data_IF_880269182488
#
_entry.id   IF_880269182488
#
_cell.length_a   1.000
_cell.length_b   1.000
_cell.length_c   1.000
_cell.angle_alpha   90.00
_cell.angle_beta   90.00
_cell.angle_gamma   90.00
#
_symmetry.space_group_name_H-M   'P 1'
#
loop_
_entity.id
_entity.type
_entity.pdbx_description
1 polymer ?
#
# COMPACT_ATOMS: atom_id res chain seq x y z
N UNK A 1 14.94 -30.16 11.73
CA UNK A 1 13.55 -29.38 11.43
C UNK A 1 13.80 -28.07 11.81
N UNK A 2 13.97 -28.22 13.08
CA UNK A 2 14.07 -26.11 13.30
C UNK A 2 15.07 -25.20 12.41
N UNK A 3 16.32 -25.62 11.85
CA UNK A 3 16.78 -25.05 11.08
C UNK A 3 16.28 -24.56 9.51
N UNK A 4 15.40 -25.36 9.31
CA UNK A 4 14.78 -24.97 7.91
C UNK A 4 13.41 -23.71 8.11
N UNK A 5 13.01 -24.04 9.34
CA UNK A 5 11.59 -23.07 9.74
C UNK A 5 12.49 -21.75 9.92
N UNK A 6 13.70 -21.80 10.53
CA UNK A 6 14.28 -20.26 11.21
C UNK A 6 14.45 -19.49 9.42
N UNK A 7 15.09 -20.40 8.54
CA UNK A 7 15.01 -20.12 7.22
C UNK A 7 14.17 -19.74 6.39
N UNK A 8 12.90 -20.01 6.74
CA UNK A 8 11.29 -19.16 5.77
C UNK A 8 11.16 -18.21 6.53
N UNK A 9 10.77 -18.16 7.69
CA UNK A 9 10.62 -16.86 8.75
C UNK A 9 11.51 -15.95 8.07
N UNK A 10 13.01 -16.14 8.22
CA UNK A 10 14.18 -14.97 7.79
C UNK A 10 13.21 -14.31 6.51
N UNK A 11 13.18 -15.39 5.71
CA UNK A 11 12.56 -14.99 3.68
C UNK A 11 11.78 -13.73 4.09
N UNK A 12 10.81 -14.31 4.89
CA UNK A 12 9.23 -13.54 5.22
C UNK A 12 9.77 -12.00 5.78
N UNK A 13 10.29 -12.00 6.70
CA UNK A 13 11.15 -11.34 7.27
C UNK A 13 11.41 -9.84 6.87
N UNK A 14 12.52 -11.05 6.08
CA UNK A 14 13.39 -10.00 4.87
C UNK A 14 12.37 -9.15 3.99
N UNK A 15 11.54 -9.77 3.20
CA UNK A 15 10.82 -9.32 2.19
C UNK A 15 9.98 -8.61 2.58
N UNK A 16 9.54 -8.44 4.04
CA UNK A 16 8.70 -7.68 4.38
C UNK A 16 9.43 -6.19 4.53
N UNK A 17 10.59 -6.24 5.38
CA UNK A 17 11.45 -5.56 5.66
C UNK A 17 12.16 -4.20 4.04
N UNK A 18 12.37 -5.24 3.35
CA UNK A 18 12.22 -4.57 1.82
C UNK A 18 11.34 -3.86 1.04
N UNK A 19 9.73 -4.61 1.38
CA UNK A 19 9.14 -3.93 1.08
C UNK A 19 8.62 -2.38 1.67
N UNK A 20 8.54 -2.50 2.66
CA UNK A 20 8.38 -0.99 3.34
C UNK A 20 9.28 -0.36 3.68
N UNK A 21 10.79 -0.38 3.43
CA UNK A 21 11.87 0.51 2.68
C UNK A 21 11.56 1.09 1.80
N UNK A 22 11.68 0.11 0.63
CA UNK A 22 11.83 0.84 -0.90
C UNK A 22 10.20 1.89 -1.08
N UNK A 23 9.24 1.02 -0.56
CA UNK A 23 7.49 2.16 -0.43
C UNK A 23 7.95 3.47 0.10
N UNK A 24 8.45 3.33 1.76
CA UNK A 24 8.72 4.70 2.31
C UNK A 24 9.65 5.42 1.97
N UNK A 25 10.99 4.64 0.80
CA UNK A 25 11.48 5.86 0.56
C UNK A 25 11.33 6.59 -0.74
N UNK A 26 10.20 5.77 -1.81
CA UNK A 26 9.22 5.98 -2.69
C UNK A 26 8.21 7.44 -2.34
N UNK A 27 7.70 6.88 -1.36
CA UNK A 27 6.67 7.61 -0.79
C UNK A 27 7.08 8.92 -0.12
N UNK A 28 7.98 9.09 0.42
CA UNK A 28 8.69 10.83 0.95
C UNK A 28 9.22 10.90 -0.32
N UNK A 29 9.94 10.38 -1.39
CA UNK A 29 9.93 11.64 -2.49
C UNK A 29 8.78 11.77 -3.58
N UNK A 30 7.96 11.04 -3.42
CA UNK A 30 6.48 11.30 -4.10
C UNK A 30 6.33 12.53 -3.18
N UNK A 31 5.77 12.58 -2.20
CA UNK A 31 5.39 13.95 -1.66
C UNK A 31 6.44 15.07 -1.58
N UNK A 32 7.45 15.09 -1.69
CA UNK A 32 8.33 15.91 -2.28
C UNK A 32 8.22 16.47 -3.29
N UNK A 33 7.62 15.62 -4.56
CA UNK A 33 7.06 16.01 -6.15
C UNK A 33 5.73 16.33 -5.87
N UNK A 34 4.85 15.93 -5.05
CA UNK A 34 4.04 16.19 -4.62
C UNK A 34 3.44 18.13 -3.92
N UNK A 35 4.36 18.07 -3.23
CA UNK A 35 4.44 19.40 -2.53
C UNK A 35 5.16 20.74 -3.32
N UNK A 36 5.65 20.29 -4.75
CA UNK A 36 6.06 21.08 -5.67
C UNK A 36 5.53 21.48 -6.61
N UNK A 37 4.76 20.38 -7.40
CA UNK A 37 3.86 20.58 -8.46
C UNK A 37 2.37 20.48 -8.15
N UNK A 38 2.38 20.29 -7.04
CA UNK A 38 0.39 20.02 -6.61
C UNK A 38 0.23 19.07 -6.92
N UNK A 39 0.62 18.07 -7.77
CA UNK A 39 0.08 17.16 -8.65
C UNK A 39 -0.27 15.45 -8.04
N UNK A 40 -0.80 14.82 -7.42
CA UNK A 40 -1.42 13.59 -6.69
C UNK A 40 -1.19 12.49 -7.83
N UNK A 41 -1.32 13.18 -9.61
CA UNK A 41 -1.33 12.22 -10.26
C UNK A 41 -0.16 11.19 -10.25
N UNK A 42 0.82 12.66 -10.97
CA UNK A 42 2.03 12.08 -10.72
C UNK A 42 3.20 11.33 -9.79
N UNK A 43 2.63 12.10 -8.50
CA UNK A 43 3.60 11.90 -6.84
C UNK A 43 2.89 10.62 -6.95
N UNK A 44 1.39 9.51 -7.56
CA UNK A 44 1.10 8.21 -7.25
C UNK A 44 2.10 7.44 -8.76
N UNK A 45 2.28 7.86 -9.36
CA UNK A 45 3.02 7.34 -10.74
C UNK A 45 4.61 7.51 -9.91
N UNK A 46 4.97 8.43 -9.35
CA UNK A 46 6.40 8.15 -8.94
C UNK A 46 6.75 7.07 -8.03
N UNK A 47 5.96 7.33 -6.85
CA UNK A 47 5.84 6.68 -5.95
C UNK A 47 5.36 5.32 -5.97
N UNK A 48 4.72 4.76 -6.71
CA UNK A 48 4.74 3.31 -7.37
C UNK A 48 5.87 3.33 -8.65
N UNK A 49 6.08 3.53 -9.66
CA UNK A 49 7.38 3.66 -10.80
C UNK A 49 8.65 3.19 -9.52
N UNK A 50 9.00 4.53 -8.92
CA UNK A 50 10.09 3.81 -7.87
C UNK A 50 10.53 3.03 -6.85
N UNK A 51 8.85 2.98 -6.33
CA UNK A 51 8.73 1.52 -5.29
C UNK A 51 8.53 0.80 -5.45
N UNK A 52 8.41 0.13 -6.38
CA UNK A 52 8.61 -1.28 -7.95
C UNK A 52 10.33 -1.50 -8.39
N UNK A 53 10.33 0.09 -8.65
CA UNK A 53 12.01 0.00 -8.58
C UNK A 53 13.11 -0.68 -7.96
N UNK A 54 13.21 0.32 -6.66
CA UNK A 54 13.68 0.06 -5.42
C UNK A 54 13.47 -1.49 -4.76
N UNK A 55 12.33 -1.73 -4.94
CA UNK A 55 11.61 -3.17 -4.57
C UNK A 55 12.47 -4.21 -5.17
N UNK A 56 12.50 -4.14 -6.57
CA UNK A 56 13.13 -5.39 -7.29
C UNK A 56 14.50 -4.97 -7.24
N UNK A 57 14.92 -4.09 -7.29
CA UNK A 57 16.18 -3.79 -7.26
C UNK A 57 17.10 -4.82 -5.71
N UNK A 58 16.18 -4.14 -4.72
CA UNK A 58 16.55 -4.96 -3.05
C UNK A 58 16.38 -6.49 -3.35
N UNK A 59 15.40 -6.84 -4.19
CA UNK A 59 15.12 -8.37 -3.81
C UNK A 59 16.16 -9.21 -4.47
N UNK A 60 17.38 -8.49 -5.46
CA UNK A 60 18.03 -9.07 -5.99
C UNK A 60 17.82 -10.16 -7.26
N UNK A 61 16.89 -9.43 -7.91
CA UNK A 61 16.12 -10.71 -8.87
C UNK A 61 16.58 -10.00 -10.47
N UNK A 62 17.45 -9.77 -10.82
CA UNK A 62 17.31 -8.89 -11.95
C UNK A 62 16.34 -9.37 -13.10
N UNK A 63 15.73 -10.59 -13.40
CA UNK A 63 15.11 -11.03 -14.53
C UNK A 63 13.43 -10.28 -13.85
N UNK A 64 12.99 -9.67 -12.50
CA UNK A 64 12.09 -9.33 -12.49
C UNK A 64 11.63 -7.97 -11.98
N UNK A 65 12.89 -6.95 -12.16
CA UNK A 65 12.88 -5.67 -11.75
C UNK A 65 12.27 -4.64 -12.97
N UNK A 66 12.02 -4.97 -13.93
CA UNK A 66 11.31 -4.61 -14.74
C UNK A 66 9.51 -4.86 -14.50
N UNK A 67 9.31 -6.42 -14.11
CA UNK A 67 8.05 -6.96 -13.53
C UNK A 67 7.55 -6.02 -12.49
N UNK A 68 8.28 -6.19 -11.76
CA UNK A 68 7.83 -4.75 -10.57
C UNK A 68 7.58 -3.53 -10.99
N UNK A 69 8.45 -2.68 -11.59
CA UNK A 69 8.78 -1.68 -11.58
C UNK A 69 7.08 -1.40 -12.52
N UNK A 70 7.04 -1.73 -13.66
CA UNK A 70 5.84 -1.96 -13.93
C UNK A 70 4.24 -2.13 -13.26
N UNK A 71 4.42 -3.13 -12.99
CA UNK A 71 3.50 -3.37 -11.65
C UNK A 71 3.13 -2.30 -10.42
N UNK A 72 4.49 -2.04 -10.08
CA UNK A 72 4.20 -0.38 -9.26
C UNK A 72 3.46 0.43 -9.62
N UNK A 73 4.08 1.05 -10.85
CA UNK A 73 3.60 1.99 -11.63
C UNK A 73 1.93 1.95 -12.31
N UNK A 74 1.93 0.98 -12.53
CA UNK A 74 0.33 1.05 -12.91
C UNK A 74 -0.69 0.77 -11.22
N UNK A 75 -0.32 -0.45 -10.63
CA UNK A 75 -1.39 -0.62 -9.38
C UNK A 75 -1.30 0.44 -8.42
N UNK A 76 -0.13 0.96 -8.11
CA UNK A 76 -0.43 2.69 -7.11
C UNK A 76 -1.60 3.02 -7.88
N UNK A 77 -1.29 3.65 -8.89
CA UNK A 77 -2.50 4.90 -9.44
C UNK A 77 -3.76 4.51 -9.31
N UNK A 78 -3.79 3.04 -10.02
CA UNK A 78 -5.20 1.88 -10.29
C UNK A 78 -5.63 2.00 -8.78
N UNK A 79 -4.74 1.36 -8.19
CA UNK A 79 -5.51 1.14 -6.41
C UNK A 79 -5.97 2.52 -5.63
N UNK A 80 -5.15 3.30 -5.57
CA UNK A 80 -5.72 4.60 -5.29
C UNK A 80 -6.97 5.46 -5.37
N UNK A 81 -7.04 5.50 -6.90
CA UNK A 81 -8.47 5.79 -8.05
C UNK A 81 -9.50 4.74 -8.08
N UNK A 82 -9.05 3.47 -8.21
CA UNK A 82 -9.88 2.40 -8.34
C UNK A 82 -10.71 2.87 -7.71
N UNK A 83 -10.39 2.59 -5.84
CA UNK A 83 -10.68 2.45 -4.66
C UNK A 83 -11.90 3.62 -3.82
N UNK A 84 -10.99 4.99 -4.80
CA UNK A 84 -11.71 6.51 -4.38
C UNK A 84 -12.76 6.22 -5.44
N UNK A 85 -12.93 5.85 -6.47
CA UNK A 85 -14.17 5.69 -7.13
C UNK A 85 -15.15 4.62 -6.70
N UNK A 86 -14.82 3.50 -6.75
CA UNK A 86 -14.99 2.77 -5.78
C UNK A 86 -16.26 2.66 -4.83
N UNK A 87 -15.69 3.70 -3.94
CA UNK A 87 -15.99 3.92 -2.41
C UNK A 87 -17.48 5.57 -2.81
N UNK A 88 -16.74 6.03 -3.54
CA UNK A 88 -17.59 7.16 -3.60
C UNK A 88 -18.76 6.69 -4.59
N UNK A 89 -19.06 5.92 -5.41
CA UNK A 89 -19.80 5.07 -5.96
C UNK A 89 -20.80 4.60 -5.05
N UNK A 90 -20.01 3.73 -4.44
CA UNK A 90 -20.53 2.49 -2.95
C UNK A 90 -21.18 3.72 -2.44
N UNK A 91 -20.79 4.88 -1.63
CA UNK A 91 -21.52 5.37 -1.01
C UNK A 91 -22.24 6.96 -1.40
N UNK A 92 -22.06 6.80 -2.45
CA UNK A 92 -23.47 7.84 -3.31
C UNK A 92 -24.26 6.93 -3.60
N UNK A 93 -24.51 5.90 -4.44
CA UNK A 93 -25.35 4.88 -4.38
C UNK A 93 -26.10 4.68 -2.73
N UNK A 94 -25.42 4.26 -1.89
CA UNK A 94 -25.84 3.81 -0.78
C UNK A 94 -26.54 5.18 -0.07
N UNK A 95 -25.87 6.39 0.00
CA UNK A 95 -26.64 7.74 0.73
C UNK A 95 -28.26 7.89 -0.22
N UNK A 96 -28.58 7.29 -1.35
CA UNK A 96 -29.53 7.27 -1.52
C UNK A 96 -30.22 6.73 -1.51
N UNK A 97 -30.08 5.26 -0.93
CA UNK A 97 -31.02 4.29 -0.58
C UNK A 97 -30.99 4.53 0.78
N UNK A 98 -29.66 4.61 1.55
CA UNK A 98 -30.25 5.14 3.28
C UNK A 98 -29.62 6.07 3.59
N UNK A 99 -30.02 7.51 3.86
CA UNK A 99 -29.55 8.67 4.53
C UNK A 99 -28.91 8.43 5.38
N UNK A 100 -29.62 8.39 6.70
CA UNK A 100 -29.17 8.13 8.06
C UNK A 100 -27.85 7.46 8.21
N UNK A 101 -27.91 6.33 7.50
CA UNK A 101 -26.46 5.53 7.29
C UNK A 101 -24.70 6.25 6.68
N UNK A 102 -25.69 6.85 5.76
CA UNK A 102 -24.17 7.53 5.17
C UNK A 102 -23.80 8.64 5.94
N UNK A 103 -25.30 9.52 6.46
CA UNK A 103 -24.35 10.54 7.37
C UNK A 103 -23.79 9.93 8.56
N UNK A 104 -23.65 8.63 9.03
CA UNK A 104 -22.96 8.13 10.17
C UNK A 104 -21.41 7.66 9.43
N UNK A 105 -21.74 7.50 7.85
CA UNK A 105 -20.15 6.80 7.30
C UNK A 105 -19.71 8.38 7.04
N UNK A 106 -20.00 9.46 6.93
CA UNK A 106 -19.26 10.54 6.67
C UNK A 106 -18.91 11.49 8.00
N UNK A 107 -19.29 11.05 9.11
CA UNK A 107 -18.91 11.79 9.94
C UNK A 107 -18.05 10.48 10.98
N UNK A 108 -17.43 9.58 10.04
CA UNK A 108 -17.01 8.06 10.62
C UNK A 108 -15.71 8.10 9.74
N UNK A 109 -14.19 8.04 10.78
CA UNK A 109 -13.21 7.34 10.15
C UNK A 109 -13.43 5.87 9.40
N UNK A 110 -14.70 5.15 9.51
CA UNK A 110 -15.15 3.98 8.63
C UNK A 110 -14.54 4.04 7.28
N UNK A 111 -15.35 5.44 6.67
CA UNK A 111 -15.17 5.38 5.15
C UNK A 111 -13.77 5.37 4.53
N UNK A 112 -13.00 5.93 5.03
CA UNK A 112 -11.29 5.88 5.11
C UNK A 112 -10.97 4.56 4.97
N UNK A 113 -10.74 3.70 6.04
CA UNK A 113 -10.52 2.67 6.49
C UNK A 113 -11.23 1.84 5.69
N UNK A 114 -12.33 1.56 5.01
CA UNK A 114 -12.90 0.51 4.01
C UNK A 114 -12.08 1.04 2.78
N UNK A 115 -11.76 2.24 2.00
CA UNK A 115 -11.23 2.34 1.17
C UNK A 115 -9.85 2.47 0.60
N UNK A 116 -8.83 2.32 2.23
CA UNK A 116 -7.32 1.96 2.23
C UNK A 116 -7.54 0.45 1.88
N UNK A 117 -8.26 -0.42 3.06
CA UNK A 117 -8.78 -1.77 2.63
C UNK A 117 -8.87 -1.97 1.07
N UNK A 118 -10.07 -1.56 0.33
CA UNK A 118 -10.06 -2.01 -0.65
C UNK A 118 -8.81 -1.36 -1.83
N UNK A 119 -7.98 -0.15 -1.67
CA UNK A 119 -7.16 0.18 -2.12
C UNK A 119 -5.47 -0.71 -2.28
N UNK A 120 -5.63 -1.57 -0.90
CA UNK A 120 -4.72 -2.48 -0.85
C UNK A 120 -4.94 -3.60 -1.39
N UNK A 121 -6.74 -4.13 -1.40
CA UNK A 121 -7.13 -5.66 -2.56
C UNK A 121 -6.87 -4.87 -3.52
N UNK A 122 -7.02 -3.94 -4.42
CA UNK A 122 -6.68 -3.68 -5.79
C UNK A 122 -5.10 -3.55 -6.41
N UNK A 123 -4.50 -3.10 -5.01
CA UNK A 123 -3.03 -2.95 -5.68
C UNK A 123 -2.32 -4.39 -5.67
N UNK A 124 -2.93 -5.16 -4.94
CA UNK A 124 -2.74 -6.31 -4.01
C UNK A 124 -2.91 -6.99 -5.29
N UNK A 125 -3.72 -7.64 -6.18
CA UNK A 125 -4.53 -7.58 -7.48
C UNK A 125 -3.61 -8.13 -8.97
N UNK A 126 -3.25 -6.42 -8.75
CA UNK A 126 -3.06 -5.69 -9.58
C UNK A 126 -1.27 -5.88 -10.07
N UNK A 127 -0.79 -5.81 -8.72
CA UNK A 127 0.81 -6.51 -8.14
C UNK A 127 1.17 -7.69 -8.55
N UNK A 128 0.18 -8.56 -7.87
CA UNK A 128 0.48 -9.68 -8.07
C UNK A 128 0.27 -10.48 -9.70
N UNK A 129 -1.19 -10.18 -10.30
CA UNK A 129 -1.03 -10.46 -11.56
C UNK A 129 -0.07 -10.17 -12.30
N UNK A 130 0.65 -9.07 -12.42
CA UNK A 130 1.53 -8.80 -13.04
C UNK A 130 3.02 -9.54 -13.18
N UNK A 131 3.60 -9.25 -11.56
CA UNK A 131 4.86 -9.60 -10.97
C UNK A 131 4.91 -11.02 -11.18
N UNK A 132 3.86 -11.83 -10.46
CA UNK A 132 4.12 -13.59 -10.40
C UNK A 132 2.61 -14.42 -10.90
N UNK A 133 1.71 -13.52 -11.64
CA UNK A 133 0.81 -14.15 -12.67
C UNK A 133 -0.42 -14.73 -11.74
N UNK A 134 -1.48 -15.00 -12.42
CA UNK A 134 -2.74 -15.46 -11.75
C UNK A 134 -3.17 -16.13 -10.93
N UNK A 135 -2.19 -17.19 -10.38
CA UNK A 135 -2.27 -18.18 -9.76
C UNK A 135 -1.54 -17.30 -7.94
N UNK A 136 -0.90 -16.08 -8.20
CA UNK A 136 -0.75 -15.40 -6.82
C UNK A 136 -1.70 -14.31 -6.58
N UNK A 137 -2.56 -13.89 -7.34
CA UNK A 137 -3.57 -12.76 -6.95
C UNK A 137 -4.20 -12.89 -5.76
N UNK A 138 -4.45 -14.25 -5.17
CA UNK A 138 -5.55 -14.58 -4.16
C UNK A 138 -4.30 -14.04 -3.06
N UNK A 139 -3.32 -14.56 -3.14
CA UNK A 139 -2.55 -13.97 -1.58
C UNK A 139 -2.25 -12.97 -1.86
N UNK A 140 -1.50 -11.87 -2.92
CA UNK A 140 -1.39 -10.91 -2.69
C UNK A 140 -2.50 -10.08 -2.44
N UNK A 141 -4.01 -10.15 -3.06
CA UNK A 141 -4.77 -9.35 -2.40
C UNK A 141 -5.15 -9.64 -0.88
N UNK A 142 -5.02 -10.87 -0.61
CA UNK A 142 -5.61 -11.06 0.86
C UNK A 142 -4.01 -10.42 1.81
N UNK A 143 -3.33 -10.88 1.91
CA UNK A 143 -2.38 -10.22 2.02
C UNK A 143 -2.27 -8.87 2.07
N UNK A 144 -1.94 -7.87 1.07
CA UNK A 144 -2.26 -6.71 0.54
C UNK A 144 -3.20 -5.60 1.67
N UNK A 145 -4.30 -6.64 1.44
CA UNK A 145 -5.46 -6.13 2.33
C UNK A 145 -5.79 -6.27 3.79
N UNK A 146 -4.96 -7.38 4.06
CA UNK A 146 -4.90 -7.81 5.36
C UNK A 146 -4.19 -6.53 6.28
N UNK A 147 -2.75 -6.11 5.71
CA UNK A 147 -1.65 -5.09 6.09
C UNK A 147 -2.32 -3.55 5.85
N UNK A 148 -3.52 -3.33 5.25
CA UNK A 148 -4.35 -2.20 4.71
C UNK A 148 -4.94 -2.13 6.00
N UNK A 149 -5.80 -2.52 7.06
CA UNK A 149 -6.75 -2.72 7.88
C UNK A 149 -6.03 -1.74 9.24
N UNK A 150 -4.64 -2.49 9.80
CA UNK A 150 -4.16 -1.80 10.34
C UNK A 150 -3.72 -0.12 9.84
N UNK A 151 -3.26 0.08 8.84
CA UNK A 151 -3.19 1.31 8.14
C UNK A 151 -4.00 2.25 7.78
N UNK A 152 -5.56 1.49 7.28
CA UNK A 152 -6.89 2.47 6.96
C UNK A 152 -7.10 2.75 9.03
N UNK A 153 -6.90 2.24 10.09
CA UNK A 153 -6.73 2.60 11.36
C UNK A 153 -5.85 3.64 11.63
N UNK A 154 -4.51 3.43 11.49
CA UNK A 154 -3.96 4.82 11.44
C UNK A 154 -4.28 5.98 10.96
N UNK A 155 -4.64 5.93 9.29
CA UNK A 155 -5.08 6.96 8.51
C UNK A 155 -6.09 7.78 9.29
N UNK A 156 -7.19 6.84 9.75
CA UNK A 156 -8.21 7.57 10.15
C UNK A 156 -8.07 7.83 11.89
N UNK A 157 -7.25 7.72 12.71
CA UNK A 157 -6.96 7.87 13.71
C UNK A 157 -5.78 9.58 13.54
N UNK A 158 -5.05 9.67 12.36
CA UNK A 158 -4.14 10.96 12.14
C UNK A 158 -5.37 12.13 11.86
N UNK A 159 -6.56 11.34 11.20
CA UNK A 159 -7.37 12.46 10.63
C UNK A 159 -8.25 12.94 11.93
N UNK A 160 -8.71 12.23 12.55
CA UNK A 160 -9.63 12.48 13.45
C UNK A 160 -8.74 13.47 14.71
N UNK A 161 -7.19 14.11 14.50
CA UNK A 161 -6.13 14.68 15.26
C UNK A 161 -5.81 14.12 16.01
N UNK A 162 -5.57 13.04 16.03
CA UNK A 162 -4.82 11.96 17.58
C UNK A 162 -3.35 12.64 17.39
N UNK A 163 -2.72 12.39 18.59
CA UNK A 163 -1.33 12.82 18.85
C UNK A 163 -0.54 12.27 17.87
N UNK A 164 -0.39 11.05 17.34
CA UNK A 164 0.30 10.42 16.50
C UNK A 164 0.53 10.93 15.60
N UNK A 165 -0.62 12.33 15.22
CA UNK A 165 -0.13 12.58 13.38
C UNK A 165 1.05 13.85 13.96
N UNK A 166 0.68 14.52 14.69
CA UNK A 166 1.80 15.44 15.57
C UNK A 166 3.26 14.86 15.79
N UNK A 167 3.25 13.36 16.12
CA UNK A 167 4.10 12.82 16.71
C UNK A 167 5.25 12.46 15.03
N UNK A 168 4.51 12.04 14.50
CA UNK A 168 4.70 11.81 12.42
C UNK A 168 4.95 12.96 11.93
N UNK A 169 4.26 13.79 12.18
CA UNK A 169 4.69 15.37 11.55
C UNK A 169 5.89 16.18 11.92
N UNK A 170 6.08 15.83 13.20
CA UNK A 170 7.56 16.27 13.96
C UNK A 170 8.85 15.24 13.40
N UNK A 171 8.37 14.21 13.19
CA UNK A 171 9.50 13.32 12.84
C UNK A 171 9.65 13.35 10.77
N UNK A 172 8.87 13.92 10.59
CA UNK A 172 9.67 14.23 8.82
C UNK A 172 8.99 15.74 8.70
N UNK A 173 9.10 16.39 9.71
CA UNK A 173 9.41 17.85 9.30
C UNK A 173 11.05 18.36 8.75
N UNK A 174 12.03 17.30 8.57
CA UNK A 174 13.21 17.63 7.74
C UNK A 174 12.63 17.94 6.40
N UNK A 175 11.96 16.87 5.78
CA UNK A 175 11.46 17.24 4.68
C UNK A 175 10.37 18.05 4.06
N UNK A 176 9.94 18.85 5.08
CA UNK A 176 8.48 19.96 5.10
C UNK A 176 7.31 18.79 5.46
N UNK A 177 6.30 20.23 4.68
CA UNK A 177 4.62 19.32 5.30
C UNK A 177 4.38 18.14 4.14
N UNK A 178 4.68 17.28 4.85
CA UNK A 178 4.50 15.99 4.07
C UNK A 178 2.94 15.47 4.35
N UNK A 179 2.41 15.01 2.85
CA UNK A 179 0.90 14.58 3.26
C UNK A 179 1.29 13.00 4.08
N UNK A 180 0.93 12.88 4.90
CA UNK A 180 1.32 11.32 6.06
C UNK A 180 0.43 10.51 5.44
N UNK A 181 -0.91 10.67 5.17
CA UNK A 181 -1.88 9.87 4.83
C UNK A 181 -1.41 9.57 3.63
N UNK A 182 -1.05 9.86 2.47
CA UNK A 182 -0.26 9.34 1.21
C UNK A 182 0.89 8.51 1.51
N UNK A 183 2.04 8.74 2.55
CA UNK A 183 2.78 8.20 2.85
C UNK A 183 2.75 7.00 3.55
N UNK A 184 1.48 7.00 4.68
CA UNK A 184 1.11 5.84 4.97
C UNK A 184 0.83 4.54 4.51
N UNK A 185 -0.26 4.96 3.53
CA UNK A 185 -1.14 4.37 2.00
C UNK A 185 0.17 3.49 1.63
N UNK A 186 1.20 4.34 0.88
CA UNK A 186 2.37 3.76 -0.37
C UNK A 186 3.01 2.90 0.99
N UNK A 187 3.44 3.11 2.28
CA UNK A 187 4.41 2.13 2.91
C UNK A 187 3.86 0.83 3.50
N UNK A 188 2.31 1.47 3.40
CA UNK A 188 1.67 -0.15 3.16
C UNK A 188 1.37 -0.83 2.44
N UNK A 189 0.82 -0.63 1.39
CA UNK A 189 1.33 -1.51 -0.32
C UNK A 189 3.11 -2.15 -0.26
N UNK A 190 3.99 -1.33 0.18
CA UNK A 190 5.17 -2.25 0.10
C UNK A 190 5.44 -2.89 1.40
N UNK A 191 4.80 -2.91 2.19
CA UNK A 191 4.47 -3.68 3.82
C UNK A 191 3.83 -5.11 2.88
N UNK A 192 2.96 -4.87 2.59
CA UNK A 192 1.79 -5.81 1.61
C UNK A 192 2.66 -6.69 0.66
N UNK A 193 3.10 -5.96 -0.39
CA UNK A 193 4.00 -6.52 -1.43
C UNK A 193 4.96 -7.58 -0.84
N UNK A 194 5.79 -6.91 -0.06
CA UNK A 194 7.02 -7.53 0.73
C UNK A 194 6.24 -8.87 1.69
N UNK A 195 5.26 -8.89 2.68
CA UNK A 195 4.63 -10.02 3.43
C UNK A 195 4.02 -11.19 2.02
N UNK A 196 3.33 -10.46 0.81
CA UNK A 196 2.87 -11.34 -0.21
C UNK A 196 3.81 -12.34 -0.76
N UNK A 197 5.17 -11.78 -0.64
CA UNK A 197 6.19 -12.07 -1.48
C UNK A 197 6.85 -13.50 -0.52
N UNK A 198 7.16 -13.20 0.67
CA UNK A 198 7.73 -13.85 1.66
C UNK A 198 6.36 -14.79 2.08
N UNK A 199 5.35 -14.43 1.61
CA UNK A 199 4.50 -15.98 2.20
C UNK A 199 4.14 -16.71 0.54
N UNK A 200 4.58 -16.37 -0.28
CA UNK A 200 4.83 -17.11 -1.71
C UNK A 200 5.14 -17.88 -2.07
N UNK A 201 7.07 -17.72 -1.07
CA UNK A 201 8.40 -18.06 -1.24
C UNK A 201 8.30 -19.17 -0.36
N UNK A 202 7.70 -18.95 0.34
CA UNK A 202 7.45 -20.30 1.76
C UNK A 202 6.39 -21.25 1.21
N UNK A 203 5.24 -20.96 0.11
CA UNK A 203 4.76 -21.83 -0.30
C UNK A 203 4.93 -22.53 -1.48
N UNK A 204 5.80 -21.91 -2.67
CA UNK A 204 6.50 -22.37 -3.45
C UNK A 204 7.45 -23.97 -2.86
N UNK A 205 7.83 -23.42 -2.03
CA UNK A 205 9.25 -24.23 -1.58
C UNK A 205 8.36 -25.64 -0.61
N UNK A 206 6.96 -25.56 -0.80
CA UNK A 206 6.14 -26.99 -0.41
C UNK A 206 5.92 -27.85 -0.94
N UNK A 207 5.67 -27.53 -2.24
CA UNK A 207 5.28 -28.12 -3.32
C UNK A 207 6.74 -28.45 -3.95
#
# INVERSE_FOLDING_TARGET
>A
MSKICNSKTVSVIWSLILGKVSFLISGVIACIVILRLDNYILGTIIAGGVGGLLFGLLHWKHKMIGRMTIAGLIAVPIGLWGSFALVEGLVGGFGLLFPSVAAYFENSSIADIIAIILMGIIFGVIFGAIAYGRKSIRLFSAACGAVSIPIGLLVGSMNSGHWIKVWLENLFHIFGKIDLNFLMIITGFGIGVGLSIGLYSMTKQRR
#
